data_IF_459425640326
#
_entry.id   IF_459425640326
#
_cell.length_a   1.000
_cell.length_b   1.000
_cell.length_c   1.000
_cell.angle_alpha   90.00
_cell.angle_beta   90.00
_cell.angle_gamma   90.00
#
_symmetry.space_group_name_H-M   'P 1'
#
loop_
_entity.id
_entity.type
_entity.pdbx_description
1 polymer ?
#
# COMPACT_ATOMS: atom_id res chain seq x y z
N UNK A 1 4.69 19.68 -22.06
CA UNK A 1 3.89 21.03 -21.95
C UNK A 1 3.52 21.24 -20.47
N UNK A 2 3.99 22.26 -19.58
CA UNK A 2 3.06 22.65 -18.15
C UNK A 2 2.13 23.81 -18.58
N UNK A 3 0.79 23.35 -18.15
CA UNK A 3 -0.50 23.90 -18.15
C UNK A 3 -0.11 25.39 -17.06
N UNK A 4 -0.09 26.25 -17.63
CA UNK A 4 -0.11 27.06 -16.80
C UNK A 4 -0.81 27.52 -15.89
N UNK A 5 -2.12 27.21 -16.03
CA UNK A 5 -3.86 27.60 -15.53
C UNK A 5 -4.52 26.37 -14.62
N UNK A 6 -4.08 25.06 -14.54
CA UNK A 6 -4.12 24.20 -13.97
C UNK A 6 -4.12 24.31 -12.47
N UNK A 7 -5.08 23.70 -11.82
CA UNK A 7 -5.03 23.55 -10.55
C UNK A 7 -4.00 23.57 -9.76
N UNK A 8 -2.93 21.91 -10.33
CA UNK A 8 -2.19 21.64 -9.44
C UNK A 8 -1.09 22.66 -9.79
N UNK A 9 -0.61 23.30 -10.98
CA UNK A 9 -0.32 24.53 -11.39
C UNK A 9 -0.08 25.42 -10.33
N UNK A 10 -1.31 26.15 -9.52
CA UNK A 10 -1.80 27.37 -8.59
C UNK A 10 -1.34 26.99 -7.67
N UNK A 11 -2.06 25.38 -7.20
CA UNK A 11 -0.94 25.47 -5.71
C UNK A 11 0.52 25.09 -5.48
N UNK A 12 1.14 24.66 -6.60
CA UNK A 12 2.64 24.53 -6.84
C UNK A 12 3.16 26.33 -7.17
N UNK A 13 2.50 27.34 -7.10
CA UNK A 13 2.73 28.70 -7.39
C UNK A 13 2.56 29.40 -5.45
N UNK A 14 1.47 29.02 -5.16
CA UNK A 14 1.34 29.24 -3.59
C UNK A 14 2.49 28.22 -3.00
N UNK A 15 2.44 27.50 -2.73
CA UNK A 15 3.51 26.66 -1.53
C UNK A 15 5.35 26.55 -2.34
N UNK A 16 5.26 26.87 -3.57
CA UNK A 16 6.78 27.01 -4.43
C UNK A 16 7.65 25.72 -3.93
N UNK A 17 6.77 24.79 -4.30
CA UNK A 17 6.90 23.18 -4.24
C UNK A 17 6.52 22.63 -5.51
N UNK A 18 7.52 21.49 -6.16
CA UNK A 18 6.78 21.21 -7.49
C UNK A 18 5.79 19.51 -6.68
N UNK A 19 4.62 19.81 -7.14
CA UNK A 19 4.20 18.38 -6.61
C UNK A 19 3.59 17.92 -8.25
N UNK A 20 3.58 18.13 -9.15
CA UNK A 20 3.52 17.56 -10.16
C UNK A 20 4.06 15.97 -9.98
N UNK A 21 5.24 15.88 -9.17
CA UNK A 21 6.16 14.30 -9.34
C UNK A 21 5.60 13.72 -8.22
N UNK A 22 5.08 14.31 -7.27
CA UNK A 22 4.07 13.03 -6.18
C UNK A 22 3.15 12.78 -6.67
N UNK A 23 1.99 13.60 -7.39
CA UNK A 23 1.12 12.78 -7.63
C UNK A 23 1.27 12.03 -8.72
N UNK A 24 1.92 12.10 -10.01
CA UNK A 24 2.58 11.30 -10.68
C UNK A 24 2.93 9.87 -10.01
N UNK A 25 4.07 10.51 -9.05
CA UNK A 25 4.86 8.68 -8.05
C UNK A 25 3.28 8.44 -7.59
N UNK A 26 2.58 8.97 -6.83
CA UNK A 26 1.52 8.45 -6.15
C UNK A 26 0.40 7.07 -6.89
N UNK A 27 0.55 7.55 -8.79
CA UNK A 27 -0.54 7.31 -9.12
C UNK A 27 0.42 6.15 -9.77
N UNK A 28 1.71 5.71 -10.11
CA UNK A 28 2.46 5.09 -10.19
C UNK A 28 2.55 3.85 -9.34
N UNK A 29 2.53 4.13 -8.02
CA UNK A 29 2.59 3.38 -7.15
C UNK A 29 1.35 2.58 -7.21
N UNK A 30 0.34 3.22 -7.42
CA UNK A 30 -1.00 2.49 -7.47
C UNK A 30 -1.26 1.81 -8.69
N UNK A 31 -0.96 2.19 -9.97
CA UNK A 31 -0.92 0.91 -10.96
C UNK A 31 -0.64 -0.89 -10.71
N UNK A 32 0.58 -0.91 -10.41
CA UNK A 32 0.68 -2.19 -9.85
C UNK A 32 -0.49 -2.65 -8.82
N UNK A 33 -1.06 -2.50 -8.16
CA UNK A 33 -1.62 -2.89 -7.17
C UNK A 33 -3.09 -3.52 -8.02
N UNK A 34 -3.75 -2.05 -8.58
CA UNK A 34 -4.66 -1.71 -9.75
C UNK A 34 -4.78 -3.09 -10.50
N UNK A 35 -3.94 -3.64 -11.18
CA UNK A 35 -3.71 -4.47 -12.49
C UNK A 35 -3.86 -5.63 -11.55
N UNK A 36 -3.27 -6.19 -9.52
CA UNK A 36 -3.37 -7.10 -9.78
C UNK A 36 -4.66 -7.55 -8.61
N UNK A 37 -5.04 -6.40 -8.37
CA UNK A 37 -6.53 -6.69 -8.10
C UNK A 37 -7.88 -6.85 -9.29
N UNK A 38 -7.70 -6.56 -10.36
CA UNK A 38 -8.13 -6.91 -11.32
C UNK A 38 -7.85 -7.98 -11.81
N UNK A 39 -6.82 -8.73 -11.96
CA UNK A 39 -6.58 -10.34 -11.81
C UNK A 39 -7.31 -11.19 -11.12
N UNK A 40 -7.05 -10.58 -9.63
CA UNK A 40 -7.81 -11.07 -8.60
C UNK A 40 -9.39 -11.42 -8.47
N UNK A 41 -9.84 -10.11 -8.46
CA UNK A 41 -11.77 -9.37 -8.19
C UNK A 41 -12.02 -9.66 -9.48
N UNK A 42 -11.51 -9.43 -10.60
CA UNK A 42 -12.23 -9.54 -11.84
C UNK A 42 -12.09 -8.29 -12.41
N UNK A 43 -12.82 -7.74 -13.49
CA UNK A 43 -13.00 -6.39 -14.24
C UNK A 43 -14.07 -5.38 -13.31
N UNK A 44 -13.54 -4.14 -13.36
CA UNK A 44 -14.48 -3.26 -12.77
C UNK A 44 -15.37 -2.78 -13.52
N UNK A 45 -16.46 -2.32 -12.59
CA UNK A 45 -17.83 -1.28 -13.25
C UNK A 45 -17.87 -0.32 -13.25
N UNK A 46 -16.34 0.11 -12.90
CA UNK A 46 -16.50 1.91 -12.71
C UNK A 46 -15.02 1.93 -12.81
N UNK A 47 -14.76 3.77 -12.60
CA UNK A 47 -13.48 4.20 -12.37
C UNK A 47 -12.74 4.10 -10.97
N UNK A 48 -13.74 4.64 -9.72
CA UNK A 48 -13.63 4.29 -8.51
C UNK A 48 -13.98 3.33 -7.62
N UNK A 49 -14.39 2.53 -8.18
CA UNK A 49 -14.87 0.85 -7.47
C UNK A 49 -14.13 -0.13 -7.66
N UNK A 50 -13.71 -0.60 -6.67
CA UNK A 50 -13.16 -1.81 -6.62
C UNK A 50 -14.33 -2.79 -5.90
N UNK A 51 -14.78 -3.66 -6.62
CA UNK A 51 -15.85 -4.61 -6.01
C UNK A 51 -15.44 -5.74 -6.72
N UNK A 52 -15.20 -6.78 -5.51
CA UNK A 52 -15.05 -8.07 -5.71
C UNK A 52 -14.52 -8.81 -4.09
N UNK A 53 -14.98 -10.26 -4.28
CA UNK A 53 -14.48 -11.08 -2.82
C UNK A 53 -13.72 -10.57 -2.03
N UNK A 54 -12.04 -10.05 -2.32
CA UNK A 54 -11.02 -9.82 -2.14
C UNK A 54 -11.26 -8.16 -1.64
N UNK A 55 -11.58 -7.56 -2.11
CA UNK A 55 -12.08 -6.28 -1.88
C UNK A 55 -13.07 -6.28 -0.83
N UNK A 56 -13.80 -6.79 -1.00
CA UNK A 56 -14.70 -6.88 0.84
C UNK A 56 -14.44 -7.58 1.30
N UNK A 57 -13.48 -8.09 1.45
CA UNK A 57 -12.96 -9.15 2.41
C UNK A 57 -12.01 -8.06 3.31
N UNK A 58 -11.27 -7.49 2.39
CA UNK A 58 -10.15 -6.37 2.70
C UNK A 58 -10.98 -5.15 3.88
N UNK A 59 -12.11 -4.59 3.39
CA UNK A 59 -12.87 -4.08 3.82
C UNK A 59 -13.76 -4.08 5.53
N UNK A 60 -13.47 -5.61 5.44
CA UNK A 60 -14.09 -5.99 6.83
C UNK A 60 -12.65 -7.21 8.06
N UNK A 61 -11.10 -6.10 7.08
CA UNK A 61 -9.97 -7.57 7.45
C UNK A 61 -9.51 -6.77 9.09
N UNK A 62 -9.81 -5.31 9.13
CA UNK A 62 -9.44 -4.91 10.31
C UNK A 62 -10.25 -5.18 11.67
N UNK A 63 -11.40 -6.07 11.43
CA UNK A 63 -12.02 -7.05 12.45
C UNK A 63 -12.06 -8.45 12.32
N UNK A 64 -11.54 -8.92 11.83
CA UNK A 64 -11.18 -10.39 11.57
C UNK A 64 -9.97 -10.81 12.31
N UNK A 65 -10.12 -11.94 13.35
CA UNK A 65 -9.32 -12.34 13.93
C UNK A 65 -8.34 -12.99 13.55
N UNK A 66 -6.98 -13.29 13.92
CA UNK A 66 -5.76 -13.59 13.32
C UNK A 66 -5.67 -15.44 13.25
N UNK A 67 -5.42 -15.53 12.05
CA UNK A 67 -5.87 -17.08 12.04
C UNK A 67 -4.47 -17.68 11.65
N UNK A 68 -4.29 -18.77 12.37
CA UNK A 68 -3.29 -19.43 11.37
C UNK A 68 -3.02 -19.66 9.86
N UNK A 69 -2.57 -19.66 9.62
CA UNK A 69 -1.89 -20.03 7.66
C UNK A 69 -0.68 -20.61 7.34
N UNK A 70 -0.54 -21.41 6.55
CA UNK A 70 0.67 -22.10 5.70
C UNK A 70 1.52 -21.18 5.55
N UNK A 71 2.99 -21.47 5.70
CA UNK A 71 4.19 -21.19 5.11
C UNK A 71 4.01 -20.98 3.71
N UNK A 72 4.62 -19.81 3.09
CA UNK A 72 4.33 -19.66 1.52
C UNK A 72 6.03 -19.67 1.49
N UNK A 73 6.13 -20.60 0.85
CA UNK A 73 7.61 -20.39 0.50
C UNK A 73 7.95 -19.44 -0.81
N UNK A 74 8.69 -18.29 -0.05
CA UNK A 74 9.10 -17.65 -0.45
C UNK A 74 10.54 -17.07 -0.42
N UNK A 75 11.61 -16.20 -1.25
CA UNK A 75 12.53 -15.67 -1.15
C UNK A 75 12.55 -14.35 -0.89
N UNK A 76 13.27 -14.26 0.34
CA UNK A 76 13.28 -12.43 0.92
C UNK A 76 14.71 -12.06 0.97
N UNK A 77 14.77 -11.13 -0.04
CA UNK A 77 16.50 -10.69 0.21
C UNK A 77 16.93 -10.08 1.12
N UNK A 78 18.08 -10.05 1.75
CA UNK A 78 18.68 -9.53 2.72
C UNK A 78 18.60 -8.06 2.53
N UNK A 79 18.18 -7.70 3.49
CA UNK A 79 18.26 -6.01 3.22
C UNK A 79 18.68 -5.62 4.68
N UNK A 80 19.57 -4.66 4.51
CA UNK A 80 20.08 -4.37 5.79
C UNK A 80 18.93 -3.77 6.36
N UNK A 81 18.39 -3.88 7.53
CA UNK A 81 17.12 -2.88 8.04
C UNK A 81 17.38 -1.41 8.65
N UNK A 82 18.66 -0.71 8.79
CA UNK A 82 19.09 0.26 9.07
C UNK A 82 18.86 0.90 8.09
N UNK A 83 18.94 0.83 6.70
CA UNK A 83 18.39 1.34 5.75
C UNK A 83 17.10 1.77 5.50
N UNK A 84 16.10 0.82 5.81
CA UNK A 84 15.04 0.56 5.86
C UNK A 84 13.87 2.28 6.31
N UNK A 85 12.80 2.22 5.86
CA UNK A 85 11.65 3.31 6.95
C UNK A 85 11.27 2.37 7.97
N UNK A 86 10.51 3.07 8.69
CA UNK A 86 9.68 2.16 9.75
C UNK A 86 8.24 0.90 9.01
N UNK A 87 8.13 1.59 8.26
CA UNK A 87 6.90 0.87 7.23
C UNK A 87 7.27 0.16 6.43
N UNK A 88 8.96 0.09 5.70
CA UNK A 88 9.46 -0.92 5.33
C UNK A 88 9.56 -1.84 6.26
N UNK A 89 10.27 -1.99 7.67
CA UNK A 89 10.81 -2.37 8.41
C UNK A 89 9.58 -3.71 8.65
N UNK A 90 8.18 -2.91 8.57
CA UNK A 90 7.39 -3.46 9.53
C UNK A 90 6.84 -4.57 7.85
N UNK A 91 6.48 -4.17 7.03
CA UNK A 91 6.73 -5.16 5.64
C UNK A 91 7.09 -6.13 6.13
N UNK A 92 8.61 -5.76 6.30
CA UNK A 92 9.98 -6.79 6.13
C UNK A 92 9.34 -7.75 7.05
N UNK A 93 9.12 -7.27 8.22
CA UNK A 93 8.77 -8.63 9.64
C UNK A 93 7.80 -9.17 9.21
N UNK A 94 6.51 -8.77 8.52
CA UNK A 94 5.26 -9.30 7.98
C UNK A 94 5.48 -10.39 7.21
N UNK A 95 6.59 -10.04 6.13
CA UNK A 95 7.44 -11.37 5.15
C UNK A 95 7.88 -12.44 5.85
N UNK A 96 8.58 -11.99 6.47
CA UNK A 96 9.63 -13.42 7.17
C UNK A 96 8.43 -13.94 8.44
N UNK A 97 7.37 -13.29 8.86
CA UNK A 97 6.33 -14.47 9.28
C UNK A 97 5.66 -15.17 8.45
N UNK A 98 4.87 -14.53 7.29
CA UNK A 98 4.78 -15.13 6.66
C UNK A 98 5.35 -16.41 5.79
N UNK A 99 6.74 -16.58 5.71
CA UNK A 99 7.47 -17.34 5.28
C UNK A 99 7.24 -18.56 5.93
N UNK A 100 8.03 -17.96 7.59
CA UNK A 100 7.96 -19.14 9.01
C UNK A 100 6.74 -19.82 9.25
N UNK A 101 5.46 -19.02 8.77
CA UNK A 101 4.27 -19.56 9.19
C UNK A 101 3.62 -18.75 10.80
N UNK A 102 4.90 -18.01 11.08
CA UNK A 102 4.76 -17.36 12.63
C UNK A 102 3.23 -16.38 12.26
N UNK A 103 2.35 -16.50 13.07
CA UNK A 103 1.33 -15.18 13.23
C UNK A 103 1.38 -14.63 14.68
N UNK A 104 2.15 -13.92 14.98
CA UNK A 104 2.69 -13.44 16.40
C UNK A 104 1.67 -12.18 16.87
N UNK A 105 1.47 -12.69 17.58
CA UNK A 105 -0.09 -11.61 18.64
C UNK A 105 0.77 -9.99 18.41
N UNK A 106 1.84 -9.85 18.27
CA UNK A 106 2.47 -8.90 18.49
C UNK A 106 2.01 -7.69 17.10
N UNK A 107 2.38 -8.36 16.13
CA UNK A 107 1.67 -7.63 14.70
C UNK A 107 0.41 -7.04 14.63
N UNK A 108 -0.32 -8.03 14.57
CA UNK A 108 -1.95 -7.52 14.94
C UNK A 108 -2.16 -6.27 16.01
N UNK A 109 -1.58 -6.57 17.05
CA UNK A 109 -1.57 -5.26 17.89
C UNK A 109 -0.67 -3.77 17.54
N UNK A 110 0.16 -4.05 16.75
CA UNK A 110 1.03 -3.10 16.03
C UNK A 110 0.49 -2.11 14.62
N UNK A 111 -0.02 -0.88 15.85
CA UNK A 111 -0.80 -0.16 14.58
C UNK A 111 -0.29 0.57 13.85
N UNK A 112 -0.49 0.31 12.52
CA UNK A 112 0.11 0.64 11.13
C UNK A 112 -0.02 2.50 11.67
N UNK A 113 0.95 2.85 11.85
CA UNK A 113 1.13 4.53 12.01
C UNK A 113 0.46 4.90 11.16
N UNK A 114 0.21 5.86 11.80
CA UNK A 114 -1.80 7.15 10.73
C UNK A 114 -0.87 7.13 9.16
N UNK A 115 -1.71 6.76 8.52
CA UNK A 115 -1.42 6.64 7.11
C UNK A 115 -1.03 8.36 7.05
N UNK A 116 0.13 8.58 6.58
CA UNK A 116 1.02 10.24 6.06
C UNK A 116 0.06 10.11 5.42
N UNK A 117 -1.22 10.94 5.22
CA UNK A 117 -1.95 11.76 4.08
C UNK A 117 -1.21 13.04 3.29
N UNK A 118 -0.11 12.70 2.52
CA UNK A 118 0.32 13.74 1.79
C UNK A 118 -0.14 15.30 1.91
N UNK A 119 -0.14 15.78 2.37
CA UNK A 119 -0.74 17.22 2.73
C UNK A 119 -0.56 17.84 1.24
#
# INVERSE_FOLDING_TARGET
MRWKTGVICQIEKQVKIPLQWGVCLSHYNELPFRHLLINLDGEKTGPKSFSGPIVTLLSKCEKLPVVNFKSVECEISEIERKILSKDQQYLLDISYDVKSSRSPEDLSVREPRQISHSR
#
